data_IF_000275299845
#
_entry.id   IF_000275299845
#
_cell.length_a   1.000
_cell.length_b   1.000
_cell.length_c   1.000
_cell.angle_alpha   90.00
_cell.angle_beta   90.00
_cell.angle_gamma   90.00
#
_symmetry.space_group_name_H-M   'P 1'
#
loop_
_entity.id
_entity.type
_entity.pdbx_description
1 polymer ?
#
# COMPACT_ATOMS: atom_id res chain seq x y z
N UNK A 1 11.32 53.05 -39.27
CA UNK A 1 10.62 51.75 -40.23
C UNK A 1 10.34 50.83 -39.00
N UNK A 2 8.94 50.07 -39.48
CA UNK A 2 9.23 48.72 -38.40
C UNK A 2 9.76 47.79 -38.78
N UNK A 3 10.53 46.86 -37.98
CA UNK A 3 11.19 46.29 -37.97
C UNK A 3 10.17 45.02 -38.13
N UNK A 4 10.93 43.74 -39.32
CA UNK A 4 9.99 42.64 -39.17
C UNK A 4 10.14 41.81 -38.22
N UNK A 5 8.75 41.58 -37.49
CA UNK A 5 8.73 40.69 -36.38
C UNK A 5 9.30 38.86 -36.93
N UNK A 6 9.17 38.20 -35.83
CA UNK A 6 9.45 36.53 -35.53
C UNK A 6 8.34 36.44 -36.16
N UNK A 7 7.47 36.05 -36.55
CA UNK A 7 6.29 35.79 -37.47
C UNK A 7 6.30 36.12 -38.74
N UNK A 8 6.56 37.58 -39.42
CA UNK A 8 6.86 37.83 -40.84
C UNK A 8 7.99 37.83 -41.36
N UNK A 9 9.49 37.11 -40.45
CA UNK A 9 10.70 36.80 -40.65
C UNK A 9 10.44 34.80 -41.17
N UNK A 10 9.24 34.20 -40.27
CA UNK A 10 9.03 32.67 -40.61
C UNK A 10 8.24 32.71 -41.44
N UNK A 11 7.15 33.29 -42.04
CA UNK A 11 6.57 33.24 -43.41
C UNK A 11 6.98 33.74 -44.31
N UNK A 12 8.30 34.37 -44.49
CA UNK A 12 9.37 34.55 -45.61
C UNK A 12 10.06 33.23 -45.69
N UNK A 13 10.44 32.47 -44.56
CA UNK A 13 11.53 31.21 -44.72
C UNK A 13 10.62 30.22 -45.13
N UNK A 14 9.29 30.14 -44.68
CA UNK A 14 8.42 28.98 -45.22
C UNK A 14 8.05 29.36 -46.88
N UNK A 15 7.95 30.12 -47.01
CA UNK A 15 7.74 30.36 -48.65
C UNK A 15 8.68 30.50 -49.26
N UNK A 16 10.17 31.11 -49.09
CA UNK A 16 11.30 30.91 -49.93
C UNK A 16 12.12 29.83 -49.90
N UNK A 17 12.25 29.55 -48.48
CA UNK A 17 13.56 28.37 -48.27
C UNK A 17 13.02 27.31 -47.80
N UNK A 18 11.50 27.04 -47.73
CA UNK A 18 10.76 25.88 -47.07
C UNK A 18 9.93 25.17 -48.36
N UNK A 19 10.02 26.02 -49.61
CA UNK A 19 8.67 25.57 -50.57
C UNK A 19 7.20 25.79 -50.39
N UNK A 20 7.18 26.38 -48.97
CA UNK A 20 5.71 26.50 -48.32
C UNK A 20 5.31 25.35 -47.40
N UNK A 21 6.26 24.51 -47.17
CA UNK A 21 6.35 23.19 -46.09
C UNK A 21 6.41 23.77 -44.56
N UNK A 22 5.94 23.26 -43.91
CA UNK A 22 6.05 24.04 -42.36
C UNK A 22 7.12 22.97 -41.63
N UNK A 23 7.50 21.60 -42.34
CA UNK A 23 7.84 20.21 -41.66
C UNK A 23 9.42 20.82 -41.28
N UNK A 24 9.80 21.54 -42.27
CA UNK A 24 11.28 21.83 -42.11
C UNK A 24 11.48 23.14 -40.60
N UNK A 25 10.50 23.95 -40.69
CA UNK A 25 10.69 24.86 -40.20
C UNK A 25 10.41 24.95 -38.76
N UNK A 26 9.61 23.91 -38.51
CA UNK A 26 9.58 23.26 -37.27
C UNK A 26 10.67 22.85 -36.23
N UNK A 27 11.33 22.33 -37.65
CA UNK A 27 12.61 21.62 -36.77
C UNK A 27 13.54 22.62 -36.15
N UNK A 28 13.56 23.83 -37.13
CA UNK A 28 14.52 25.10 -36.65
C UNK A 28 13.36 25.94 -35.30
N UNK A 29 12.42 26.11 -35.26
CA UNK A 29 11.37 26.38 -34.37
C UNK A 29 11.66 25.59 -32.81
N UNK A 30 11.93 24.73 -33.23
CA UNK A 30 12.02 23.39 -31.91
C UNK A 30 13.65 23.97 -31.18
N UNK A 31 14.74 23.35 -32.24
CA UNK A 31 16.12 24.06 -32.07
C UNK A 31 16.46 25.14 -31.78
N UNK A 32 16.14 26.02 -32.62
CA UNK A 32 16.88 27.40 -32.64
C UNK A 32 15.81 28.76 -31.72
N UNK A 33 14.31 28.91 -32.02
CA UNK A 33 13.37 29.38 -31.99
C UNK A 33 13.23 28.92 -30.15
N UNK A 34 13.01 27.89 -30.07
CA UNK A 34 12.54 27.34 -28.51
C UNK A 34 13.56 26.56 -27.78
N UNK A 35 14.59 26.06 -28.20
CA UNK A 35 15.67 26.00 -28.01
C UNK A 35 15.34 24.74 -26.52
N UNK A 36 16.64 23.80 -26.64
CA UNK A 36 16.41 23.06 -25.26
C UNK A 36 17.60 23.59 -24.68
N UNK A 37 18.25 24.86 -24.36
CA UNK A 37 18.91 25.22 -24.24
C UNK A 37 18.17 26.11 -22.53
N UNK A 38 18.07 25.93 -21.47
CA UNK A 38 18.02 27.05 -20.89
C UNK A 38 18.76 27.98 -20.63
N UNK A 39 18.43 29.32 -20.49
CA UNK A 39 19.01 30.57 -19.68
C UNK A 39 19.50 30.63 -18.72
N UNK A 40 20.97 31.29 -18.62
CA UNK A 40 20.98 31.47 -17.76
C UNK A 40 20.83 32.77 -16.95
N UNK A 41 20.31 33.01 -15.92
CA UNK A 41 20.37 34.97 -14.85
C UNK A 41 21.82 34.88 -14.25
N UNK A 42 21.96 36.39 -14.69
CA UNK A 42 23.36 36.78 -14.11
C UNK A 42 23.33 36.23 -13.06
N UNK A 43 24.61 36.72 -12.04
CA UNK A 43 25.04 36.68 -10.42
C UNK A 43 24.54 37.84 -9.50
N UNK A 44 24.21 39.44 -10.40
CA UNK A 44 23.95 40.36 -10.19
C UNK A 44 22.95 40.43 -9.59
N UNK A 45 21.58 39.11 -10.12
CA UNK A 45 19.97 39.82 -10.18
C UNK A 45 19.87 39.47 -8.85
N UNK A 46 18.75 40.21 -8.49
CA UNK A 46 18.14 39.95 -6.95
C UNK A 46 17.48 38.99 -6.95
N UNK A 47 18.08 38.11 -6.34
CA UNK A 47 16.91 37.08 -6.14
C UNK A 47 16.38 36.70 -4.59
N UNK A 48 15.58 35.82 -4.95
CA UNK A 48 14.56 35.71 -3.64
C UNK A 48 15.56 34.54 -2.60
N UNK A 49 15.58 34.74 -1.43
CA UNK A 49 15.85 34.11 -0.60
C UNK A 49 16.27 32.62 -0.65
N UNK A 50 14.96 31.85 -1.13
CA UNK A 50 14.60 30.45 -1.20
C UNK A 50 15.69 29.82 -2.51
N UNK A 51 15.27 30.85 -3.44
CA UNK A 51 16.26 30.49 -4.83
C UNK A 51 17.69 30.53 -4.63
N UNK A 52 18.10 31.02 -3.73
CA UNK A 52 19.74 31.56 -3.39
C UNK A 52 20.00 29.91 -2.26
N UNK A 53 19.13 30.10 -1.44
CA UNK A 53 19.17 28.23 -0.72
C UNK A 53 18.78 27.43 -1.74
N UNK A 54 17.87 27.07 -2.85
CA UNK A 54 18.17 26.21 -3.33
C UNK A 54 19.12 26.00 -4.61
N UNK A 55 19.72 26.74 -5.00
CA UNK A 55 20.81 26.73 -5.50
C UNK A 55 22.01 26.36 -4.53
N UNK A 56 22.47 26.87 -3.56
CA UNK A 56 23.22 26.71 -2.84
C UNK A 56 23.38 24.63 -2.38
N UNK A 57 22.65 24.43 -2.20
CA UNK A 57 21.91 22.84 -1.77
C UNK A 57 21.94 22.20 -3.12
N UNK A 58 21.83 22.64 -4.20
CA UNK A 58 22.21 22.08 -5.55
C UNK A 58 23.71 21.62 -6.12
N UNK A 59 24.18 22.56 -5.55
CA UNK A 59 25.83 22.81 -5.88
C UNK A 59 26.18 21.55 -4.86
N UNK A 60 25.99 21.76 -3.59
CA UNK A 60 26.23 21.08 -2.19
C UNK A 60 26.13 18.96 -2.54
N UNK A 61 24.92 19.39 -3.19
CA UNK A 61 24.33 17.57 -3.24
C UNK A 61 24.95 17.00 -4.11
N UNK A 62 25.59 17.75 -5.98
CA UNK A 62 25.96 17.67 -6.71
C UNK A 62 24.80 17.30 -7.52
N UNK A 63 23.22 18.35 -7.53
CA UNK A 63 21.93 18.04 -8.54
C UNK A 63 21.97 19.28 -9.44
N UNK A 64 22.18 18.46 -10.99
CA UNK A 64 22.48 20.02 -11.41
C UNK A 64 21.01 19.96 -12.43
N UNK A 65 20.42 20.98 -12.65
CA UNK A 65 19.31 21.02 -13.00
C UNK A 65 19.53 21.06 -14.72
N UNK A 66 18.66 20.22 -15.05
CA UNK A 66 18.91 20.29 -16.46
C UNK A 66 17.62 20.21 -17.02
N UNK A 67 17.46 20.36 -18.66
CA UNK A 67 15.62 20.30 -18.82
C UNK A 67 15.55 19.04 -19.64
N UNK A 68 17.03 18.80 -20.23
CA UNK A 68 16.76 17.47 -20.17
C UNK A 68 16.92 15.79 -19.53
N UNK A 69 15.89 15.14 -19.55
CA UNK A 69 15.37 14.34 -18.82
C UNK A 69 16.42 13.00 -18.27
N UNK A 70 16.63 13.15 -17.16
CA UNK A 70 17.68 11.65 -16.62
C UNK A 70 16.97 11.61 -15.21
N UNK A 71 17.95 10.10 -15.41
CA UNK A 71 17.35 8.73 -14.27
C UNK A 71 18.49 9.12 -13.08
N UNK A 72 17.62 9.45 -12.00
CA UNK A 72 18.90 9.08 -10.80
C UNK A 72 18.24 7.88 -9.87
N UNK A 73 19.67 6.86 -9.33
CA UNK A 73 19.30 5.96 -8.67
C UNK A 73 20.05 6.52 -7.13
N UNK A 74 19.02 6.06 -6.15
CA UNK A 74 19.43 6.78 -4.89
C UNK A 74 19.67 5.29 -4.03
N UNK A 75 20.65 4.87 -2.72
CA UNK A 75 20.68 4.28 -1.96
C UNK A 75 20.29 4.97 -0.85
N UNK A 76 19.27 4.71 -0.06
CA UNK A 76 19.25 5.76 1.05
C UNK A 76 20.08 5.54 2.41
N UNK A 77 20.75 4.51 2.16
CA UNK A 77 21.56 3.80 3.24
C UNK A 77 23.10 4.75 3.38
N UNK A 78 23.47 5.53 2.29
CA UNK A 78 24.27 6.23 2.03
C UNK A 78 23.72 8.03 2.21
N UNK A 79 24.52 9.00 3.27
CA UNK A 79 23.59 9.94 3.49
C UNK A 79 23.62 10.90 2.58
N UNK A 80 25.04 11.30 1.81
CA UNK A 80 24.40 12.17 0.31
C UNK A 80 23.39 11.64 -0.24
N UNK A 81 22.84 10.77 -0.39
CA UNK A 81 21.60 10.11 -1.31
C UNK A 81 20.49 9.78 -0.18
N UNK A 82 20.63 9.70 0.66
CA UNK A 82 19.17 10.84 1.47
C UNK A 82 19.25 11.69 1.37
N UNK A 83 20.04 12.41 1.61
CA UNK A 83 19.74 14.28 1.43
C UNK A 83 19.38 14.45 0.24
N UNK A 84 19.73 14.21 -1.08
CA UNK A 84 18.96 14.29 -2.30
C UNK A 84 17.74 13.97 -2.13
N UNK A 85 17.47 12.55 -1.62
CA UNK A 85 15.76 12.02 -1.65
C UNK A 85 15.43 13.18 -1.45
N UNK A 86 15.42 13.35 0.74
CA UNK A 86 14.72 14.57 1.05
C UNK A 86 14.44 16.16 0.49
N UNK A 87 15.53 16.29 -0.72
CA UNK A 87 15.30 17.82 -1.02
C UNK A 87 14.46 17.30 -2.47
N UNK A 88 14.49 16.11 -2.71
CA UNK A 88 13.43 15.41 -3.90
C UNK A 88 11.85 16.03 -3.39
N UNK A 89 11.67 15.11 -2.11
CA UNK A 89 10.32 15.36 -1.44
C UNK A 89 10.00 16.52 -0.91
N UNK A 90 11.03 17.53 -0.60
CA UNK A 90 10.52 18.57 -0.18
C UNK A 90 10.43 19.36 -1.31
N UNK A 91 10.88 19.60 -1.98
CA UNK A 91 10.62 20.38 -3.91
C UNK A 91 8.70 19.57 -4.00
N UNK A 92 8.67 18.50 -4.12
CA UNK A 92 7.31 17.99 -4.51
C UNK A 92 6.40 18.21 -3.81
N UNK A 93 6.80 17.95 -2.37
CA UNK A 93 5.78 18.92 -1.39
C UNK A 93 5.76 20.83 -2.05
N UNK A 94 6.18 21.54 -1.84
CA UNK A 94 6.07 22.77 -2.25
C UNK A 94 5.69 22.87 -3.97
N UNK A 95 5.07 21.86 -4.25
CA UNK A 95 4.82 21.49 -5.92
C UNK A 95 5.65 22.06 -6.99
N UNK A 96 7.23 21.86 -6.35
CA UNK A 96 8.05 21.77 -7.56
C UNK A 96 8.48 20.34 -7.90
N UNK A 97 7.62 19.87 -9.11
CA UNK A 97 7.50 18.23 -9.28
C UNK A 97 9.29 18.25 -10.19
N UNK A 98 10.55 18.10 -9.76
CA UNK A 98 11.87 18.23 -10.20
C UNK A 98 11.94 16.91 -10.61
N UNK A 99 11.26 16.15 -9.85
CA UNK A 99 11.83 14.75 -9.65
C UNK A 99 10.36 13.91 -9.53
N UNK A 100 9.93 12.70 -10.08
CA UNK A 100 9.21 11.70 -9.92
C UNK A 100 9.54 10.57 -9.49
N UNK A 101 9.49 9.93 -8.50
CA UNK A 101 9.94 8.75 -8.13
C UNK A 101 9.15 7.15 -9.07
N UNK A 102 9.71 6.79 -9.27
CA UNK A 102 9.29 5.21 -9.98
C UNK A 102 9.21 3.82 -9.75
N UNK A 103 8.23 3.13 -9.70
CA UNK A 103 8.38 2.11 -8.99
C UNK A 103 9.22 0.89 -9.79
N UNK A 104 10.15 0.81 -9.15
CA UNK A 104 10.90 -0.59 -9.91
C UNK A 104 10.50 -1.79 -9.47
N UNK A 105 10.05 -2.60 -10.41
CA UNK A 105 9.62 -3.87 -10.43
C UNK A 105 10.76 -4.61 -10.43
N UNK A 106 10.62 -5.89 -9.05
CA UNK A 106 11.89 -6.40 -8.80
C UNK A 106 13.18 -6.32 -8.17
N UNK A 107 13.55 -5.22 -7.33
CA UNK A 107 14.28 -5.05 -6.17
C UNK A 107 13.45 -4.88 -4.90
N UNK A 108 13.13 -5.90 -3.95
CA UNK A 108 12.34 -5.68 -2.65
C UNK A 108 12.96 -5.30 -1.66
N UNK A 109 13.60 -3.67 -1.44
CA UNK A 109 14.63 -2.94 -0.77
C UNK A 109 13.63 -2.00 -0.52
N UNK A 110 13.47 -1.17 0.27
CA UNK A 110 12.75 0.26 0.65
C UNK A 110 13.86 1.02 0.75
N UNK A 111 15.04 0.16 0.59
CA UNK A 111 16.45 1.19 0.81
C UNK A 111 16.74 2.18 -0.52
N UNK A 112 16.12 1.63 -1.92
CA UNK A 112 17.00 1.99 -3.19
C UNK A 112 15.53 2.97 -3.89
N UNK A 113 15.48 3.52 -4.63
CA UNK A 113 14.88 5.07 -5.17
C UNK A 113 15.52 5.00 -6.52
N UNK A 114 14.50 5.89 -7.56
CA UNK A 114 14.97 5.73 -8.86
C UNK A 114 13.63 6.94 -9.39
N UNK A 115 14.57 8.04 -9.36
CA UNK A 115 14.06 8.80 -9.66
C UNK A 115 13.92 9.57 -11.27
N UNK A 116 12.77 9.91 -11.51
CA UNK A 116 12.96 10.78 -13.12
C UNK A 116 13.68 12.37 -12.79
N UNK A 117 14.34 13.04 -13.37
CA UNK A 117 14.75 14.47 -13.15
C UNK A 117 14.40 14.94 -14.05
N UNK A 118 13.27 16.04 -14.16
CA UNK A 118 13.66 17.15 -15.30
C UNK A 118 12.93 18.67 -14.67
N UNK A 119 14.17 19.45 -15.21
CA UNK A 119 13.70 20.54 -14.44
C UNK A 119 13.13 21.41 -15.78
N UNK A 120 12.18 22.17 -15.44
CA UNK A 120 11.13 22.86 -15.94
C UNK A 120 11.87 24.44 -15.69
N UNK A 121 11.46 25.59 -16.71
CA UNK A 121 11.51 27.13 -16.52
C UNK A 121 10.47 27.62 -15.35
N UNK A 122 9.08 26.96 -15.87
CA UNK A 122 7.93 27.15 -14.74
C UNK A 122 8.16 27.40 -13.30
N UNK A 123 9.39 26.38 -12.94
CA UNK A 123 10.20 26.13 -11.58
C UNK A 123 10.19 27.20 -10.79
N UNK A 124 11.01 28.26 -11.32
CA UNK A 124 11.49 29.50 -11.42
C UNK A 124 10.02 30.67 -10.81
N UNK A 125 9.18 30.37 -11.10
CA UNK A 125 7.94 31.06 -10.67
C UNK A 125 7.61 30.28 -9.66
N UNK A 126 7.06 28.77 -9.37
CA UNK A 126 6.81 28.22 -8.25
C UNK A 126 7.62 28.17 -6.80
N UNK A 127 9.24 28.61 -7.59
CA UNK A 127 9.85 29.14 -6.27
C UNK A 127 9.94 30.77 -5.62
N UNK A 128 9.47 31.37 -6.28
CA UNK A 128 8.97 32.55 -6.16
C UNK A 128 7.80 32.59 -5.30
N UNK A 129 6.68 31.54 -5.56
CA UNK A 129 5.51 31.59 -4.95
C UNK A 129 5.88 30.68 -3.56
N UNK A 130 6.65 29.69 -3.43
CA UNK A 130 6.80 29.08 -2.73
C UNK A 130 8.02 30.07 -1.36
N UNK A 131 8.49 30.78 -1.86
CA UNK A 131 9.18 31.77 -0.84
C UNK A 131 8.42 32.99 0.10
N UNK A 132 6.85 32.57 -0.17
CA UNK A 132 6.08 33.00 1.00
C UNK A 132 6.50 32.04 2.26
N UNK A 133 6.66 31.01 2.12
CA UNK A 133 6.66 30.32 3.14
C UNK A 133 8.04 29.83 3.99
N UNK A 134 9.37 30.59 3.26
CA UNK A 134 10.06 30.60 4.08
C UNK A 134 11.42 30.99 3.25
N UNK A 135 12.52 31.11 3.88
CA UNK A 135 13.75 31.71 3.24
C UNK A 135 14.63 30.36 2.73
N UNK A 136 14.16 28.75 3.30
CA UNK A 136 15.09 27.84 3.03
C UNK A 136 14.02 26.85 2.49
N UNK A 137 14.23 25.59 1.55
CA UNK A 137 13.84 25.16 1.41
C UNK A 137 12.80 24.07 2.55
N UNK A 138 13.69 23.86 3.59
CA UNK A 138 13.36 23.29 4.85
C UNK A 138 11.83 23.99 5.37
N UNK A 139 12.38 25.00 5.72
CA UNK A 139 11.42 26.22 6.32
C UNK A 139 10.04 26.15 5.80
N UNK A 140 10.18 26.71 4.42
CA UNK A 140 8.99 26.78 3.44
C UNK A 140 8.64 25.45 3.22
N UNK A 141 8.80 24.34 3.00
CA UNK A 141 8.11 22.98 2.80
C UNK A 141 7.84 22.49 4.30
N UNK A 142 8.04 23.32 5.14
CA UNK A 142 7.53 22.52 7.28
C UNK A 142 6.32 23.42 6.85
N UNK A 143 6.14 24.76 6.52
CA UNK A 143 5.12 26.20 6.63
C UNK A 143 4.30 25.38 5.90
N UNK A 144 4.29 25.57 4.68
CA UNK A 144 3.46 25.10 3.69
C UNK A 144 2.70 23.86 4.27
N UNK A 145 3.11 22.68 4.40
CA UNK A 145 2.75 21.43 5.00
C UNK A 145 2.33 21.57 6.18
N UNK A 146 2.23 22.65 7.35
CA UNK A 146 1.73 23.29 8.38
C UNK A 146 0.15 23.83 7.72
N UNK A 147 0.02 24.25 6.96
CA UNK A 147 -0.97 25.61 5.71
C UNK A 147 -1.87 23.96 5.30
N UNK A 148 -1.29 23.31 4.45
CA UNK A 148 -2.14 22.61 4.39
C UNK A 148 -2.55 21.46 4.94
N UNK A 149 -2.13 21.12 5.90
CA UNK A 149 -2.85 20.22 7.24
C UNK A 149 -3.65 21.32 7.52
N UNK A 150 -4.09 22.62 7.96
CA UNK A 150 -5.18 23.61 8.14
C UNK A 150 -6.08 22.90 7.37
N UNK A 151 -5.89 23.24 5.66
CA UNK A 151 -6.63 23.00 4.81
C UNK A 151 -7.51 21.96 4.52
N UNK A 152 -7.31 21.01 5.18
CA UNK A 152 -7.34 19.78 5.08
C UNK A 152 -8.68 18.77 5.83
N UNK A 153 -9.86 18.83 5.52
CA UNK A 153 -10.90 18.17 6.07
C UNK A 153 -11.45 16.58 5.83
N UNK A 154 -10.35 15.97 5.65
CA UNK A 154 -10.24 14.58 5.47
C UNK A 154 -8.81 13.80 5.50
N UNK A 155 -9.17 12.65 6.30
CA UNK A 155 -8.38 11.72 6.76
C UNK A 155 -7.01 10.98 5.81
N UNK A 156 -7.76 10.70 4.08
CA UNK A 156 -7.31 10.45 3.33
C UNK A 156 -6.09 11.77 2.56
N UNK A 157 -6.32 12.81 2.80
CA UNK A 157 -5.66 14.10 2.37
C UNK A 157 -4.93 14.43 3.27
N UNK A 158 -5.21 13.96 4.50
CA UNK A 158 -4.23 14.56 6.36
C UNK A 158 -3.00 13.06 6.32
N UNK A 159 -3.08 11.96 5.51
CA UNK A 159 -2.70 10.54 5.94
C UNK A 159 -1.14 10.46 4.75
N UNK A 160 -2.07 11.55 3.36
CA UNK A 160 -1.35 11.33 2.26
C UNK A 160 -0.06 12.43 2.53
N UNK A 161 -0.33 13.64 3.32
CA UNK A 161 0.64 14.60 3.48
C UNK A 161 1.69 14.05 5.02
N UNK A 162 1.12 13.60 5.93
CA UNK A 162 2.15 12.80 6.56
C UNK A 162 3.05 11.63 5.96
N UNK A 163 2.82 11.07 5.00
CA UNK A 163 3.93 10.26 4.50
C UNK A 163 4.59 11.41 3.52
N UNK A 164 4.24 12.81 2.83
CA UNK A 164 5.42 13.62 2.42
C UNK A 164 6.23 13.79 3.23
N UNK A 165 5.66 14.14 4.66
CA UNK A 165 6.58 15.01 5.54
C UNK A 165 7.73 14.19 6.13
N UNK A 166 7.38 12.65 5.93
CA UNK A 166 7.87 11.88 6.75
C UNK A 166 9.45 11.68 5.58
N UNK A 167 9.16 11.66 4.16
CA UNK A 167 9.90 11.30 3.26
C UNK A 167 10.69 12.56 2.89
N UNK A 168 9.76 13.93 3.33
CA UNK A 168 10.59 15.02 3.07
C UNK A 168 11.86 15.51 4.57
N UNK A 169 12.02 14.41 5.81
CA UNK A 169 12.63 15.03 6.81
C UNK A 169 12.02 15.67 7.30
N UNK A 170 10.88 15.97 7.82
CA UNK A 170 10.70 17.64 8.63
C UNK A 170 9.20 16.89 9.78
N UNK A 171 10.48 16.47 11.01
CA UNK A 171 9.42 15.75 12.08
C UNK A 171 8.95 16.79 12.56
N UNK A 172 9.51 18.33 12.63
CA UNK A 172 8.38 19.21 13.82
C UNK A 172 7.52 19.32 13.08
N UNK A 173 6.99 19.02 12.12
CA UNK A 173 5.30 19.28 11.30
C UNK A 173 4.46 18.33 11.61
N UNK A 174 5.00 17.01 12.23
CA UNK A 174 4.55 15.86 12.08
C UNK A 174 3.47 15.99 13.51
N UNK A 175 3.93 16.69 14.53
CA UNK A 175 2.79 16.20 15.68
C UNK A 175 1.92 16.93 15.66
N UNK A 176 1.66 18.68 14.26
CA UNK A 176 0.66 19.59 14.20
C UNK A 176 -0.06 18.39 13.37
N UNK A 177 0.05 17.80 12.46
CA UNK A 177 -0.65 16.97 11.56
C UNK A 177 -1.22 15.47 12.56
N UNK A 178 -0.51 15.56 13.19
CA UNK A 178 -1.31 14.19 13.89
C UNK A 178 -2.35 14.53 14.64
N UNK A 179 -2.32 15.64 15.44
CA UNK A 179 -3.38 16.35 16.14
C UNK A 179 -4.37 16.94 15.23
N UNK A 180 -4.46 17.26 13.94
CA UNK A 180 -5.00 17.65 12.78
C UNK A 180 -6.20 16.02 12.55
N UNK A 181 -5.08 14.52 12.36
CA UNK A 181 -5.79 13.55 11.72
C UNK A 181 -6.30 13.16 13.13
N UNK A 182 -6.17 13.69 14.41
CA UNK A 182 -7.08 13.29 15.69
C UNK A 182 -8.50 13.65 15.73
N UNK A 183 -8.21 15.34 15.64
CA UNK A 183 -9.63 16.48 15.63
C UNK A 183 -10.44 15.44 14.49
N UNK A 184 -9.90 15.27 12.90
CA UNK A 184 -10.91 15.16 12.00
C UNK A 184 -11.49 13.76 11.91
N UNK A 185 -11.03 12.64 12.82
CA UNK A 185 -10.72 11.33 13.12
C UNK A 185 -12.08 11.70 14.27
N UNK A 186 -12.07 12.01 15.26
CA UNK A 186 -12.85 12.60 16.17
C UNK A 186 -14.42 12.84 15.53
N UNK A 187 -14.58 13.78 14.96
CA UNK A 187 -15.77 14.37 13.97
C UNK A 187 -15.98 12.94 12.52
N UNK A 188 -15.36 12.38 12.04
CA UNK A 188 -15.50 11.14 10.96
C UNK A 188 -16.44 10.19 11.48
N UNK A 189 -17.55 10.01 10.94
CA UNK A 189 -18.31 8.49 10.74
C UNK A 189 -18.02 7.50 10.08
N UNK A 190 -16.86 7.76 8.93
CA UNK A 190 -16.96 7.11 8.00
C UNK A 190 -15.73 6.09 7.93
N UNK A 191 -16.16 4.86 8.67
CA UNK A 191 -15.48 3.63 8.98
C UNK A 191 -14.48 2.99 7.44
N UNK A 192 -14.98 3.49 6.50
CA UNK A 192 -14.14 2.90 5.27
C UNK A 192 -12.86 4.07 5.61
N UNK A 193 -12.69 5.34 5.26
CA UNK A 193 -12.02 6.32 5.69
C UNK A 193 -11.03 5.91 6.39
N UNK A 194 -11.64 5.73 7.81
CA UNK A 194 -10.55 5.42 8.93
C UNK A 194 -9.93 4.25 8.71
N UNK A 195 -10.10 3.00 7.90
CA UNK A 195 -9.38 1.98 7.40
C UNK A 195 -8.48 2.41 6.94
N UNK A 196 -8.60 2.99 5.81
CA UNK A 196 -7.62 3.51 4.65
C UNK A 196 -6.03 4.44 5.74
N UNK A 197 -6.99 5.39 6.45
CA UNK A 197 -6.14 6.47 7.16
C UNK A 197 -4.88 5.47 8.33
N UNK A 198 -5.69 4.26 8.45
CA UNK A 198 -5.13 3.52 9.62
C UNK A 198 -3.52 3.08 8.62
N UNK A 199 -3.46 2.16 7.85
CA UNK A 199 -2.37 1.70 6.98
C UNK A 199 -1.17 2.70 6.98
N UNK A 200 -1.41 4.34 6.66
CA UNK A 200 0.00 4.68 6.70
C UNK A 200 0.38 5.19 7.88
N UNK A 201 -0.70 5.37 9.29
CA UNK A 201 0.04 5.80 10.45
C UNK A 201 0.64 4.46 10.83
N UNK A 202 -0.13 3.01 10.58
CA UNK A 202 0.50 1.77 10.92
C UNK A 202 2.52 1.87 10.75
N UNK A 203 2.70 2.09 9.67
CA UNK A 203 3.54 1.98 9.02
C UNK A 203 5.04 3.17 9.77
N UNK A 204 4.09 4.47 9.70
CA UNK A 204 4.99 5.63 10.31
C UNK A 204 5.51 4.84 12.12
N UNK A 205 4.36 3.99 12.95
CA UNK A 205 4.81 3.57 14.31
C UNK A 205 5.59 2.49 14.12
N UNK A 206 5.99 2.02 12.92
CA UNK A 206 6.82 0.87 12.59
C UNK A 206 8.00 0.89 12.48
N UNK A 207 8.09 2.17 11.46
CA UNK A 207 9.41 2.35 11.02
C UNK A 207 10.17 3.35 11.65
N UNK A 208 9.85 4.28 12.04
CA UNK A 208 9.94 4.94 13.42
C UNK A 208 11.54 5.51 12.98
N UNK A 209 11.08 6.65 12.31
CA UNK A 209 11.87 8.06 12.35
C UNK A 209 11.71 8.63 13.66
N UNK A 210 12.64 8.98 14.14
CA UNK A 210 12.64 10.15 15.31
C UNK A 210 12.02 10.14 16.70
N UNK A 211 12.47 9.48 17.87
CA UNK A 211 12.61 10.10 18.79
C UNK A 211 11.24 9.18 20.01
N UNK A 212 11.97 8.63 21.40
CA UNK A 212 11.01 8.15 22.33
C UNK A 212 9.85 9.23 22.22
N UNK A 213 9.47 10.31 21.86
CA UNK A 213 8.91 11.40 22.70
C UNK A 213 7.00 11.45 21.48
N UNK A 214 7.93 11.35 20.20
CA UNK A 214 6.66 11.75 19.28
C UNK A 214 5.85 9.95 18.86
N UNK A 215 6.48 8.99 19.24
CA UNK A 215 5.47 7.57 19.10
C UNK A 215 4.59 7.63 19.99
N UNK A 216 4.30 8.08 21.16
CA UNK A 216 3.12 7.99 21.89
C UNK A 216 2.00 8.54 21.62
N UNK A 217 2.15 9.53 20.50
CA UNK A 217 0.88 10.41 20.59
C UNK A 217 0.06 9.72 18.99
N UNK A 218 1.39 9.10 18.26
CA UNK A 218 0.87 8.14 16.90
C UNK A 218 -0.02 7.01 17.46
N UNK A 219 0.42 6.32 18.56
CA UNK A 219 -0.41 5.32 19.20
C UNK A 219 -1.23 5.49 19.76
N UNK A 220 -1.62 6.29 20.00
CA UNK A 220 -2.69 7.29 21.20
C UNK A 220 -4.07 7.33 19.82
N UNK A 221 -3.06 8.21 18.77
CA UNK A 221 -4.30 8.39 17.19
C UNK A 221 -4.86 6.76 16.99
N UNK A 222 -3.73 5.87 16.69
CA UNK A 222 -3.97 5.27 16.13
C UNK A 222 -4.40 3.87 17.06
N UNK A 223 -4.92 3.88 18.32
CA UNK A 223 -5.40 3.40 19.50
C UNK A 223 -7.32 3.61 19.26
N UNK A 224 -7.00 5.13 19.06
CA UNK A 224 -8.59 5.72 18.91
C UNK A 224 -8.67 4.80 17.27
N UNK A 225 -8.56 5.14 16.77
CA UNK A 225 -9.06 5.03 15.31
C UNK A 225 -9.64 3.53 15.07
N UNK A 226 -8.58 2.81 15.78
CA UNK A 226 -8.34 1.40 15.73
C UNK A 226 -9.91 0.91 16.18
N UNK A 227 -10.45 1.77 17.50
CA UNK A 227 -11.17 1.56 18.62
C UNK A 227 -12.85 2.08 17.84
N UNK A 228 -12.42 2.94 16.79
CA UNK A 228 -13.94 3.52 16.46
C UNK A 228 -14.29 2.73 15.15
N UNK A 229 -13.25 1.87 14.70
CA UNK A 229 -13.26 0.94 13.61
C UNK A 229 -13.85 -0.32 13.88
N UNK A 230 -13.21 -0.93 15.16
CA UNK A 230 -14.11 -2.11 15.69
C UNK A 230 -15.27 -1.93 16.06
N UNK A 231 -16.14 -0.86 16.64
CA UNK A 231 -17.44 -0.38 17.27
C UNK A 231 -18.11 -0.03 15.67
N UNK A 232 -17.57 0.80 14.60
CA UNK A 232 -18.26 0.84 13.40
C UNK A 232 -18.63 0.02 11.85
N UNK A 233 -17.55 -1.25 12.23
CA UNK A 233 -16.86 -2.23 11.35
C UNK A 233 -18.56 -2.63 10.92
N UNK A 234 -19.31 -3.14 11.91
CA UNK A 234 -19.90 -3.99 11.95
C UNK A 234 -21.53 -3.65 10.92
N UNK A 235 -22.06 -2.22 11.77
CA UNK A 235 -23.06 -1.20 11.09
C UNK A 235 -22.63 -1.18 9.73
N UNK A 236 -21.35 -0.48 8.91
CA UNK A 236 -20.75 -0.25 7.79
C UNK A 236 -21.52 -1.67 6.98
N UNK A 237 -21.03 -2.52 7.49
CA UNK A 237 -20.44 -3.86 6.89
C UNK A 237 -22.33 -4.39 6.23
N UNK A 238 -23.25 -3.99 6.42
CA UNK A 238 -24.77 -4.26 6.29
C UNK A 238 -25.17 -3.99 4.85
N UNK A 239 -25.80 -5.12 4.62
CA UNK A 239 -26.61 -4.60 3.11
C UNK A 239 -25.40 -4.00 1.91
N UNK A 240 -24.45 -4.41 2.02
CA UNK A 240 -23.27 -4.06 0.95
C UNK A 240 -23.72 -4.86 -0.28
N UNK A 241 -23.69 -4.21 -1.42
CA UNK A 241 -23.59 -4.44 -2.72
C UNK A 241 -22.14 -5.29 -2.89
N UNK A 242 -22.23 -6.19 -4.17
CA UNK A 242 -21.04 -6.60 -4.75
C UNK A 242 -19.55 -5.86 -4.44
N UNK A 243 -19.44 -4.87 -5.39
CA UNK A 243 -18.48 -4.23 -5.43
C UNK A 243 -17.98 -3.67 -4.14
N UNK A 244 -19.10 -2.66 -3.25
CA UNK A 244 -18.42 -2.63 -2.03
C UNK A 244 -18.14 -3.43 -1.13
N UNK A 245 -18.73 -4.78 -0.98
CA UNK A 245 -18.23 -5.88 -0.04
C UNK A 245 -16.45 -6.06 -0.43
N UNK A 246 -16.25 -6.27 -2.40
CA UNK A 246 -14.73 -6.35 -2.42
C UNK A 246 -14.33 -5.62 -1.99
N UNK A 247 -14.41 -4.10 -1.93
CA UNK A 247 -13.72 -3.31 -1.75
C UNK A 247 -13.39 -3.18 0.52
N UNK A 248 -14.42 -3.44 0.91
CA UNK A 248 -14.30 -3.85 2.32
C UNK A 248 -13.43 -4.63 2.63
N UNK A 249 -13.67 -6.38 1.48
CA UNK A 249 -12.97 -6.87 1.83
C UNK A 249 -11.60 -6.80 2.04
N UNK A 250 -10.96 -6.36 1.16
CA UNK A 250 -9.36 -5.28 1.22
C UNK A 250 -9.26 -5.01 2.25
N UNK A 251 -10.18 -3.49 2.56
CA UNK A 251 -10.23 -2.60 4.29
C UNK A 251 -9.70 -3.80 5.16
N UNK A 252 -11.18 -4.89 4.78
CA UNK A 252 -10.42 -5.95 6.48
C UNK A 252 -9.30 -6.56 6.48
N UNK A 253 -8.95 -6.88 5.45
CA UNK A 253 -7.73 -7.93 5.48
C UNK A 253 -6.42 -6.83 5.66
N UNK A 254 -6.21 -5.26 4.95
CA UNK A 254 -5.03 -4.88 5.30
C UNK A 254 -5.60 -3.99 7.05
N UNK A 255 -6.60 -3.80 7.65
CA UNK A 255 -6.79 -3.82 8.10
C UNK A 255 -6.04 -4.69 9.90
N UNK A 256 -6.86 -6.32 9.36
CA UNK A 256 -6.03 -7.39 10.51
C UNK A 256 -4.69 -7.59 10.18
N UNK A 257 -3.80 -7.24 9.15
CA UNK A 257 -2.15 -6.77 9.08
C UNK A 257 -1.88 -6.13 9.53
N UNK A 258 -2.19 -5.29 9.87
CA UNK A 258 -1.48 -3.70 10.60
C UNK A 258 -2.16 -4.46 12.62
N UNK A 259 -3.02 -4.29 12.94
CA UNK A 259 -3.64 -5.08 13.76
C UNK A 259 -2.36 -6.71 14.25
N UNK A 260 -1.89 -7.33 13.93
CA UNK A 260 -0.96 -8.46 13.62
C UNK A 260 0.23 -7.99 14.10
N UNK A 261 0.50 -6.61 13.00
CA UNK A 261 1.90 -5.68 13.52
C UNK A 261 2.25 -5.18 14.59
N UNK A 262 1.00 -4.44 14.95
CA UNK A 262 0.96 -3.40 16.38
C UNK A 262 1.17 -4.16 17.44
N UNK A 263 1.00 -5.78 17.80
CA UNK A 263 1.40 -6.55 18.67
C UNK A 263 0.67 -6.26 19.95
N UNK A 264 -0.23 -5.25 20.17
CA UNK A 264 -0.75 -5.15 21.59
C UNK A 264 -2.31 -6.00 21.74
N UNK A 265 -2.18 -6.84 22.65
CA UNK A 265 -3.47 -7.78 23.47
C UNK A 265 -4.71 -7.14 22.89
N UNK A 266 -5.03 -6.38 23.50
CA UNK A 266 -6.04 -5.41 23.88
C UNK A 266 -6.85 -5.05 22.26
N UNK A 267 -5.89 -4.74 21.19
CA UNK A 267 -6.77 -4.61 19.89
C UNK A 267 -6.58 -5.81 19.04
N UNK A 268 -5.75 -6.52 19.26
CA UNK A 268 -5.85 -8.26 18.83
C UNK A 268 -7.61 -8.88 19.45
N UNK A 269 -7.23 -8.51 20.80
CA UNK A 269 -8.21 -9.11 21.14
C UNK A 269 -10.28 -8.48 20.41
N UNK A 270 -10.05 -7.36 20.53
CA UNK A 270 -11.16 -6.26 20.02
C UNK A 270 -11.68 -6.12 18.72
N UNK A 271 -10.71 -6.37 17.69
CA UNK A 271 -10.35 -6.92 16.35
C UNK A 271 -10.88 -8.26 16.10
N UNK A 272 -10.40 -9.18 16.88
CA UNK A 272 -11.05 -10.75 17.32
C UNK A 272 -12.85 -11.17 16.96
N UNK A 273 -13.03 -9.93 18.02
CA UNK A 273 -14.76 -9.87 18.89
C UNK A 273 -15.32 -9.23 17.55
N UNK A 274 -14.85 -8.24 16.81
CA UNK A 274 -15.34 -7.41 15.26
C UNK A 274 -15.80 -8.63 14.54
N UNK A 275 -14.33 -9.36 14.10
CA UNK A 275 -14.21 -10.61 13.07
C UNK A 275 -15.68 -11.57 13.65
N UNK A 276 -15.70 -11.92 14.94
CA UNK A 276 -16.93 -12.46 15.04
C UNK A 276 -17.88 -12.32 15.01
N UNK A 277 -18.20 -10.99 15.81
CA UNK A 277 -19.25 -10.22 14.78
C UNK A 277 -19.71 -10.43 13.22
N UNK A 278 -18.81 -9.79 12.83
CA UNK A 278 -19.27 -10.13 11.20
C UNK A 278 -19.41 -11.41 10.43
N UNK A 279 -18.36 -12.43 11.09
CA UNK A 279 -18.87 -13.68 10.61
C UNK A 279 -20.35 -14.13 10.59
N UNK A 280 -21.16 -13.84 12.08
CA UNK A 280 -22.06 -14.25 12.64
C UNK A 280 -23.62 -13.30 12.07
N UNK A 281 -23.08 -12.13 11.60
CA UNK A 281 -24.17 -11.25 11.34
C UNK A 281 -25.15 -11.81 10.35
N UNK A 282 -26.36 -11.04 10.83
CA UNK A 282 -27.30 -10.85 9.93
C UNK A 282 -27.15 -10.34 8.73
N UNK A 283 -27.66 -10.40 7.59
CA UNK A 283 -27.80 -9.47 6.18
C UNK A 283 -26.09 -9.02 5.78
N UNK A 284 -25.23 -9.89 6.41
CA UNK A 284 -23.85 -9.09 6.04
C UNK A 284 -23.86 -9.86 4.65
N UNK A 285 -22.88 -9.55 3.76
CA UNK A 285 -22.70 -9.58 2.14
C UNK A 285 -21.57 -10.92 2.12
N UNK A 286 -21.55 -12.13 1.79
CA UNK A 286 -21.13 -13.59 1.76
C UNK A 286 -19.96 -13.75 2.22
N UNK A 287 -19.13 -12.99 0.89
CA UNK A 287 -18.07 -12.33 0.91
C UNK A 287 -17.09 -11.85 2.12
N UNK A 288 -17.59 -11.33 2.76
CA UNK A 288 -17.27 -10.40 4.11
C UNK A 288 -17.66 -11.34 5.11
N UNK A 289 -18.44 -12.15 4.90
CA UNK A 289 -18.67 -13.58 6.17
C UNK A 289 -17.75 -14.31 6.28
N UNK A 290 -17.41 -15.14 5.27
CA UNK A 290 -16.48 -15.89 4.70
C UNK A 290 -14.80 -15.75 4.94
N UNK A 291 -14.65 -14.18 4.59
CA UNK A 291 -13.36 -13.57 5.17
C UNK A 291 -13.19 -13.41 6.29
N UNK A 292 -13.94 -13.07 7.04
CA UNK A 292 -14.17 -12.81 8.48
C UNK A 292 -13.88 -14.10 9.26
N UNK A 293 -14.58 -15.02 8.61
CA UNK A 293 -14.40 -16.73 8.99
C UNK A 293 -12.88 -17.29 8.80
N UNK A 294 -12.71 -16.66 7.59
CA UNK A 294 -10.94 -16.50 7.28
C UNK A 294 -9.74 -16.43 7.99
N UNK A 295 -9.53 -15.02 8.45
CA UNK A 295 -9.11 -14.28 9.07
C UNK A 295 -9.03 -15.06 10.46
N UNK A 296 -10.20 -15.46 10.93
CA UNK A 296 -10.10 -16.04 12.43
C UNK A 296 -9.73 -17.01 12.39
N UNK A 297 -9.55 -17.89 11.37
CA UNK A 297 -8.80 -19.48 11.15
C UNK A 297 -7.45 -19.05 11.56
N UNK A 298 -7.14 -18.24 10.43
CA UNK A 298 -5.89 -17.81 10.57
C UNK A 298 -5.01 -17.18 11.27
N UNK A 299 -5.90 -16.98 12.45
CA UNK A 299 -5.05 -15.94 13.46
C UNK A 299 -5.14 -16.72 14.54
N UNK A 300 -5.89 -17.99 15.16
CA UNK A 300 -6.03 -18.90 15.29
C UNK A 300 -7.11 -18.38 16.59
N UNK A 301 -8.29 -17.00 16.10
CA UNK A 301 -8.87 -16.79 16.75
C UNK A 301 -10.30 -17.87 17.43
N UNK A 302 -10.85 -18.37 16.25
CA UNK A 302 -11.99 -19.73 16.42
C UNK A 302 -11.24 -21.21 16.53
N UNK A 303 -12.15 -22.27 17.10
CA UNK A 303 -11.75 -23.22 16.52
C UNK A 303 -12.12 -23.80 15.57
N UNK A 304 -11.52 -24.80 14.97
CA UNK A 304 -12.11 -26.03 13.81
C UNK A 304 -13.44 -25.94 13.68
N UNK A 305 -13.76 -26.50 14.76
CA UNK A 305 -15.69 -26.88 14.98
C UNK A 305 -16.19 -25.59 14.78
N UNK A 306 -15.74 -24.20 15.19
CA UNK A 306 -16.18 -23.13 14.94
C UNK A 306 -16.69 -22.70 13.86
N UNK A 307 -15.19 -23.02 12.92
CA UNK A 307 -15.34 -22.48 11.33
C UNK A 307 -15.91 -23.79 10.92
N UNK A 308 -15.86 -25.15 10.89
CA UNK A 308 -16.51 -26.04 10.27
C UNK A 308 -18.43 -25.83 10.55
N UNK A 309 -18.60 -25.32 11.74
CA UNK A 309 -20.44 -25.02 11.85
C UNK A 309 -20.71 -23.79 11.13
N UNK A 310 -19.85 -22.55 10.87
CA UNK A 310 -19.78 -21.57 10.01
C UNK A 310 -20.12 -21.80 8.67
N UNK A 311 -18.97 -22.38 8.26
CA UNK A 311 -19.55 -23.37 6.86
C UNK A 311 -20.46 -23.77 6.51
N UNK A 312 -21.02 -24.93 7.58
CA UNK A 312 -21.90 -25.41 7.38
C UNK A 312 -23.38 -24.88 7.52
N UNK A 313 -23.45 -23.34 7.86
CA UNK A 313 -24.03 -22.90 8.54
C UNK A 313 -24.59 -21.41 6.91
N UNK A 314 -23.53 -21.18 6.41
CA UNK A 314 -23.60 -20.32 5.61
C UNK A 314 -23.93 -21.37 4.08
N UNK A 315 -23.89 -22.40 3.78
CA UNK A 315 -23.90 -23.23 2.42
C UNK A 315 -25.69 -24.18 2.95
N UNK A 316 -26.01 -24.02 4.74
CA UNK A 316 -27.36 -24.65 4.54
C UNK A 316 -28.12 -24.21 3.73
N UNK A 317 -28.58 -22.95 3.26
CA UNK A 317 -29.75 -22.34 2.50
C UNK A 317 -29.77 -23.48 0.49
N UNK A 318 -28.35 -23.85 0.24
CA UNK A 318 -27.55 -24.44 -0.78
C UNK A 318 -28.86 -26.25 -0.74
N UNK A 319 -28.91 -26.54 0.39
CA UNK A 319 -28.98 -27.86 1.18
C UNK A 319 -30.20 -28.20 0.52
N UNK A 320 -30.45 -29.39 -0.41
CA UNK A 320 -31.80 -30.08 -0.78
C UNK A 320 -32.02 -29.31 -1.69
N UNK A 321 -32.00 -28.40 -2.59
CA UNK A 321 -32.77 -27.76 -3.00
C UNK A 321 -32.19 -27.75 -4.56
N UNK A 322 -33.92 -28.28 -5.12
CA UNK A 322 -33.68 -28.13 -6.40
C UNK A 322 -32.68 -27.17 -7.35
N UNK A 323 -32.15 -27.33 -8.60
CA UNK A 323 -31.92 -26.54 -9.42
C UNK A 323 -32.81 -25.79 -9.98
N UNK A 324 -33.96 -25.93 -10.07
CA UNK A 324 -34.91 -25.18 -9.96
C UNK A 324 -35.22 -23.78 -9.05
N UNK A 325 -35.22 -24.44 -7.98
CA UNK A 325 -35.51 -23.97 -6.07
C UNK A 325 -34.72 -22.65 -6.34
N UNK A 326 -33.45 -23.44 -6.84
CA UNK A 326 -32.36 -22.22 -6.50
C UNK A 326 -32.17 -21.17 -7.53
N UNK A 327 -32.79 -21.18 -8.37
CA UNK A 327 -33.12 -20.45 -9.54
C UNK A 327 -34.23 -19.21 -9.22
N UNK A 328 -34.93 -20.31 -8.82
CA UNK A 328 -36.20 -19.31 -7.86
C UNK A 328 -35.98 -18.23 -6.66
N UNK A 329 -34.77 -18.70 -6.16
CA UNK A 329 -34.25 -17.72 -5.47
C UNK A 329 -32.35 -17.79 -5.36
N UNK A 330 -31.83 -16.84 -6.42
CA UNK A 330 -30.46 -16.48 -6.25
C UNK A 330 -30.06 -16.25 -5.58
N UNK A 331 -30.07 -15.57 -4.29
CA UNK A 331 -29.83 -14.55 -3.63
C UNK A 331 -29.09 -15.92 -2.49
N UNK A 332 -29.90 -16.91 -2.13
CA UNK A 332 -29.23 -17.90 -1.06
C UNK A 332 -28.13 -18.59 -2.01
N UNK A 333 -28.13 -18.97 -3.35
CA UNK A 333 -26.81 -19.10 -4.21
C UNK A 333 -25.86 -17.82 -4.01
N UNK A 334 -26.37 -16.95 -4.47
CA UNK A 334 -25.03 -16.07 -4.66
C UNK A 334 -24.80 -15.57 -3.27
N UNK A 335 -25.18 -15.86 -2.00
CA UNK A 335 -24.59 -15.88 -0.93
C UNK A 335 -23.84 -17.03 -0.77
N UNK A 336 -23.87 -18.02 -0.79
CA UNK A 336 -23.21 -19.17 -0.49
C UNK A 336 -21.53 -18.99 -1.74
N UNK A 337 -22.10 -18.97 -2.25
CA UNK A 337 -21.00 -18.58 -3.69
C UNK A 337 -20.28 -17.65 -3.10
N UNK A 338 -20.26 -16.66 -2.75
CA UNK A 338 -19.96 -15.42 -2.11
C UNK A 338 -19.17 -15.46 -1.10
N UNK A 339 -19.87 -16.42 -0.54
CA UNK A 339 -18.84 -16.56 1.19
C UNK A 339 -17.75 -17.70 0.86
N UNK A 340 -18.04 -18.85 0.04
CA UNK A 340 -17.05 -19.32 -0.76
C UNK A 340 -15.44 -18.76 -0.83
N UNK A 341 -16.14 -17.46 -1.82
CA UNK A 341 -14.82 -16.93 -2.69
C UNK A 341 -14.25 -16.05 -1.01
N UNK A 342 -14.57 -15.62 -0.36
CA UNK A 342 -14.14 -14.57 0.98
C UNK A 342 -13.85 -15.91 1.80
N UNK A 343 -13.83 -16.66 1.74
CA UNK A 343 -13.11 -17.88 2.76
C UNK A 343 -12.01 -18.36 1.94
N UNK A 344 -11.94 -18.94 0.56
CA UNK A 344 -11.39 -19.33 -0.04
C UNK A 344 -10.37 -18.59 -0.79
N UNK A 345 -10.61 -16.77 -0.76
CA UNK A 345 -9.97 -15.63 -1.31
C UNK A 345 -8.30 -16.14 -0.61
N UNK A 346 -7.61 -16.09 -1.45
CA UNK A 346 -6.00 -16.15 -1.50
C UNK A 346 -5.34 -16.90 -2.05
N UNK A 347 -3.97 -17.51 -1.31
CA UNK A 347 -3.24 -18.52 -2.32
C UNK A 347 -3.57 -19.54 -2.06
N UNK A 348 -3.49 -20.46 -3.21
CA UNK A 348 -4.05 -21.71 -2.74
C UNK A 348 -2.99 -22.39 -1.87
N UNK A 349 -1.33 -21.80 -2.05
CA UNK A 349 -0.70 -22.84 -0.89
C UNK A 349 -0.98 -22.69 0.42
N UNK A 350 -1.93 -21.63 0.84
CA UNK A 350 -2.81 -22.19 2.56
C UNK A 350 -3.17 -22.79 2.26
N UNK A 351 -3.52 -23.62 1.60
CA UNK A 351 -4.99 -24.88 1.50
C UNK A 351 -3.82 -26.04 1.24
N UNK A 352 -2.46 -25.63 0.66
CA UNK A 352 -1.69 -26.73 0.65
C UNK A 352 -1.02 -26.85 1.53
N UNK A 353 -0.64 -25.93 2.60
CA UNK A 353 0.50 -26.30 3.98
C UNK A 353 -0.37 -25.98 5.15
N UNK A 354 -1.61 -25.60 5.19
CA UNK A 354 -1.67 -25.58 6.72
C UNK A 354 -3.22 -26.24 7.07
N UNK A 355 -2.89 -27.84 7.43
CA UNK A 355 -3.53 -28.99 7.62
C UNK A 355 -4.30 -28.99 8.19
N UNK A 356 -4.97 -28.08 9.01
CA UNK A 356 -6.12 -27.64 9.96
C UNK A 356 -7.35 -26.93 9.07
N UNK A 357 -6.88 -26.05 8.01
CA UNK A 357 -7.83 -25.88 6.45
C UNK A 357 -8.31 -26.86 6.06
N UNK A 358 -7.41 -27.77 5.47
CA UNK A 358 -7.16 -28.70 4.43
C UNK A 358 -8.26 -29.65 5.31
N UNK A 359 -8.00 -30.08 6.35
CA UNK A 359 -8.65 -30.74 7.01
C UNK A 359 -10.29 -30.31 7.08
N UNK A 360 -10.79 -29.04 7.84
CA UNK A 360 -12.25 -28.42 8.11
C UNK A 360 -12.50 -28.54 6.12
N UNK A 361 -12.08 -28.22 5.32
CA UNK A 361 -12.51 -28.46 3.81
C UNK A 361 -12.73 -30.02 3.54
N UNK A 362 -12.23 -31.03 3.64
CA UNK A 362 -11.65 -32.40 3.30
C UNK A 362 -13.31 -33.02 3.77
N UNK A 363 -12.98 -32.64 5.61
CA UNK A 363 -14.13 -33.48 6.17
C UNK A 363 -15.70 -32.96 5.98
N UNK A 364 -15.65 -31.61 5.57
CA UNK A 364 -17.16 -30.80 5.28
C UNK A 364 -17.63 -30.89 3.61
N UNK A 365 -16.30 -31.33 2.58
CA UNK A 365 -16.86 -32.11 1.75
C UNK A 365 -17.10 -33.56 1.73
N UNK A 366 -16.62 -34.11 2.29
CA UNK A 366 -16.57 -35.54 2.28
C UNK A 366 -18.04 -35.85 3.42
N UNK A 367 -18.47 -35.17 3.79
CA UNK A 367 -19.49 -35.53 4.91
C UNK A 367 -20.97 -35.14 4.22
N UNK A 368 -20.36 -34.14 2.87
CA UNK A 368 -22.04 -33.69 2.17
C UNK A 368 -22.71 -34.74 1.71
N UNK A 369 -24.12 -35.26 1.90
CA UNK A 369 -24.97 -35.93 0.90
C UNK A 369 -25.12 -35.17 -0.29
N UNK A 370 -25.37 -36.72 -1.43
CA UNK A 370 -25.41 -35.90 -2.75
C UNK A 370 -26.22 -35.18 -3.18
N UNK A 371 -27.51 -35.03 -2.76
CA UNK A 371 -28.49 -34.07 -2.92
C UNK A 371 -27.88 -32.38 -2.80
N UNK A 372 -26.85 -32.13 -1.66
CA UNK A 372 -26.45 -31.41 -1.53
C UNK A 372 -24.69 -31.25 -2.15
N UNK A 373 -24.36 -31.85 -2.35
CA UNK A 373 -22.85 -31.83 -3.20
C UNK A 373 -23.50 -31.14 -4.88
N UNK A 374 -24.22 -31.95 -5.22
CA UNK A 374 -24.68 -31.90 -6.23
C UNK A 374 -24.80 -30.03 -6.61
N UNK A 375 -25.57 -29.35 -6.18
CA UNK A 375 -25.91 -27.58 -6.08
C UNK A 375 -24.17 -27.03 -5.94
N UNK A 376 -23.82 -27.14 -5.02
CA UNK A 376 -22.14 -26.85 -4.45
C UNK A 376 -21.39 -26.63 -5.28
N UNK A 377 -21.21 -28.25 -6.24
CA UNK A 377 -20.69 -28.12 -7.19
C UNK A 377 -19.69 -27.09 -7.88
N UNK A 378 -20.73 -26.64 -8.61
CA UNK A 378 -20.63 -25.14 -10.08
C UNK A 378 -19.56 -24.43 -8.84
N UNK A 379 -20.36 -24.00 -7.92
CA UNK A 379 -19.82 -22.69 -7.13
C UNK A 379 -18.37 -23.12 -6.71
N UNK A 380 -17.98 -24.20 -6.01
CA UNK A 380 -16.71 -24.84 -5.98
C UNK A 380 -15.41 -25.13 -6.70
N UNK A 381 -16.06 -25.08 -7.89
CA UNK A 381 -15.32 -25.23 -9.15
C UNK A 381 -14.74 -23.81 -9.71
N UNK A 382 -16.09 -22.31 -9.33
CA UNK A 382 -16.01 -21.31 -9.88
C UNK A 382 -14.68 -20.90 -8.94
N UNK A 383 -14.53 -21.31 -8.04
CA UNK A 383 -14.01 -20.89 -6.75
C UNK A 383 -12.94 -20.68 -6.70
N UNK A 384 -12.18 -22.36 -7.10
CA UNK A 384 -11.20 -23.39 -7.40
C UNK A 384 -10.33 -22.48 -8.55
N UNK A 385 -11.72 -22.62 -9.64
CA UNK A 385 -10.66 -21.96 -11.09
C UNK A 385 -9.84 -20.90 -10.86
N UNK A 386 -10.14 -20.04 -10.55
CA UNK A 386 -9.20 -18.86 -9.65
C UNK A 386 -7.61 -18.95 -9.43
N UNK A 387 -7.49 -20.07 -9.07
CA UNK A 387 -5.99 -20.52 -8.69
C UNK A 387 -5.37 -21.04 -9.83
N UNK A 388 -4.25 -20.64 -10.27
CA UNK A 388 -3.40 -21.25 -11.07
C UNK A 388 -3.05 -22.98 -11.54
N UNK A 389 -2.74 -23.28 -12.34
CA UNK A 389 -3.09 -24.33 -12.68
C UNK A 389 -2.18 -25.31 -12.17
N UNK A 390 -1.09 -25.08 -11.62
CA UNK A 390 0.26 -25.67 -10.69
C UNK A 390 -0.41 -25.83 -9.76
N UNK A 391 -1.28 -24.66 -8.96
CA UNK A 391 -1.78 -24.63 -7.46
C UNK A 391 -2.87 -25.50 -7.58
N UNK A 392 -3.98 -26.41 -8.92
CA UNK A 392 -5.33 -27.02 -8.51
C UNK A 392 -4.23 -27.88 -8.90
N UNK A 393 -3.05 -28.63 -9.54
CA UNK A 393 -2.62 -29.64 -9.85
C UNK A 393 -2.26 -30.34 -8.47
N UNK A 394 -1.33 -29.73 -7.66
CA UNK A 394 -0.84 -29.77 -6.19
C UNK A 394 -2.05 -30.14 -5.31
N UNK A 395 -3.34 -29.69 -5.46
CA UNK A 395 -4.12 -29.63 -4.67
C UNK A 395 -4.95 -30.72 -4.76
N UNK A 396 -4.90 -31.37 -6.51
CA UNK A 396 -5.78 -32.65 -6.84
C UNK A 396 -4.80 -33.79 -6.38
N UNK A 397 -3.54 -33.72 -6.57
CA UNK A 397 -2.30 -34.55 -6.06
C UNK A 397 -2.39 -34.86 -4.41
N UNK A 398 -2.67 -33.57 -3.61
CA UNK A 398 -3.28 -34.01 -2.31
C UNK A 398 -4.38 -34.53 -1.73
N UNK A 399 -5.24 -34.31 -2.77
CA UNK A 399 -6.78 -34.83 -2.69
C UNK A 399 -6.44 -36.69 -2.75
N UNK A 400 -5.51 -37.14 -3.94
CA UNK A 400 -5.63 -38.17 -4.24
C UNK A 400 -4.19 -39.04 -3.51
N UNK A 401 -3.59 -38.06 -2.60
CA UNK A 401 -2.54 -38.75 -1.57
C UNK A 401 -2.52 -38.70 -0.50
N UNK A 402 -4.07 -38.36 0.25
CA UNK A 402 -4.41 -37.60 1.02
C UNK A 402 -3.05 -35.90 1.61
N UNK A 403 -3.47 -35.78 2.85
CA UNK A 403 -2.52 -34.66 3.26
C UNK A 403 -1.19 -35.23 3.61
N UNK A 404 -0.26 -35.56 3.16
CA UNK A 404 1.19 -35.76 3.20
C UNK A 404 1.84 -34.79 4.05
N UNK A 405 1.84 -34.54 4.86
CA UNK A 405 3.24 -34.01 5.80
C UNK A 405 4.09 -33.93 4.77
N UNK A 406 4.70 -32.73 4.54
CA UNK A 406 6.32 -33.01 3.97
C UNK A 406 6.99 -32.82 5.31
N UNK A 407 6.43 -32.48 6.40
CA UNK A 407 6.83 -31.88 7.50
C UNK A 407 6.83 -33.31 8.92
N UNK A 408 6.70 -34.45 8.40
CA UNK A 408 7.30 -35.46 8.97
C UNK A 408 8.69 -35.59 8.38
N UNK A 409 9.84 -34.16 8.98
CA UNK A 409 11.01 -34.76 9.10
C UNK A 409 10.04 -36.34 10.36
N UNK A 410 10.86 -37.09 9.94
CA UNK A 410 10.91 -38.25 10.95
C UNK A 410 11.55 -37.19 12.67
N UNK A 411 11.19 -37.48 13.57
CA UNK A 411 11.59 -37.14 15.14
C UNK A 411 12.96 -37.27 14.73
N UNK A 412 13.48 -35.80 14.44
CA UNK A 412 15.10 -36.09 14.35
C UNK A 412 15.28 -36.28 15.43
N UNK A 413 15.66 -37.07 16.72
CA UNK A 413 16.35 -37.61 17.62
C UNK A 413 17.58 -36.10 17.94
N UNK A 414 17.45 -34.97 18.16
CA UNK A 414 18.31 -34.16 18.04
C UNK A 414 19.28 -34.86 18.64
N UNK A 415 20.31 -34.99 17.47
CA UNK A 415 21.47 -35.69 17.82
C UNK A 415 22.53 -34.23 18.27
N UNK A 416 22.48 -34.22 19.72
CA UNK A 416 23.20 -33.44 20.59
C UNK A 416 24.40 -33.35 20.07
N UNK A 417 25.47 -34.51 19.77
CA UNK A 417 26.77 -34.81 19.34
C UNK A 417 26.92 -34.24 18.28
N UNK A 418 25.78 -34.48 17.25
CA UNK A 418 26.56 -33.86 15.98
C UNK A 418 26.12 -32.27 16.18
N UNK A 419 25.21 -31.64 16.66
CA UNK A 419 24.82 -30.30 16.85
C UNK A 419 25.99 -29.87 18.02
N UNK A 420 26.70 -30.39 18.61
CA UNK A 420 27.80 -29.60 19.31
C UNK A 420 29.21 -29.63 18.28
N UNK A 421 29.29 -30.79 17.63
CA UNK A 421 30.48 -30.97 16.62
C UNK A 421 30.45 -29.39 15.14
N UNK A 422 29.71 -28.89 15.17
CA UNK A 422 29.23 -28.26 14.16
C UNK A 422 29.64 -26.51 15.04
N UNK A 423 29.11 -26.55 16.12
CA UNK A 423 29.22 -25.42 17.00
C UNK A 423 30.71 -24.89 16.65
N UNK A 424 31.94 -24.77 16.75
CA UNK A 424 32.93 -24.49 16.79
C UNK A 424 33.78 -23.81 15.65
N UNK A 425 32.92 -24.52 14.53
CA UNK A 425 33.28 -23.82 12.94
C UNK A 425 32.54 -22.64 12.48
N UNK A 426 30.66 -22.45 13.18
CA UNK A 426 29.86 -21.71 13.58
C UNK A 426 30.40 -20.67 14.39
N UNK A 427 31.00 -20.64 15.44
CA UNK A 427 31.26 -19.77 16.33
C UNK A 427 32.55 -18.90 15.37
N UNK A 428 33.24 -19.85 14.75
CA UNK A 428 34.88 -19.44 13.87
C UNK A 428 34.18 -18.25 12.67
N UNK A 429 32.99 -18.85 12.20
CA UNK A 429 31.92 -18.03 10.93
C UNK A 429 31.12 -16.56 11.59
N UNK A 430 31.34 -16.60 12.65
CA UNK A 430 30.44 -15.83 13.63
C UNK A 430 31.46 -14.33 14.40
N UNK A 431 32.85 -15.30 14.82
CA UNK A 431 34.09 -14.45 14.91
C UNK A 431 33.98 -14.67 16.53
N UNK A 432 33.25 -15.17 16.97
CA UNK A 432 33.18 -15.64 18.29
C UNK A 432 34.42 -16.57 18.88
N UNK A 433 34.93 -16.31 20.00
CA UNK A 433 36.62 -17.59 20.27
C UNK A 433 35.80 -18.31 21.19
N UNK A 434 36.16 -19.72 20.19
CA UNK A 434 35.41 -21.04 21.10
C UNK A 434 36.01 -21.32 22.10
N UNK A 435 35.59 -20.85 23.24
CA UNK A 435 35.96 -21.61 24.62
C UNK A 435 35.65 -23.14 24.88
N UNK A 436 36.32 -23.90 25.03
CA UNK A 436 37.10 -25.41 24.69
C UNK A 436 36.27 -26.09 26.43
#
# INVERSE_FOLDING_TARGET
>A
RPVAGLLEYNEAVQTVMCGGDTAPLRLIQNKLIVSERMGSVPPETPMVPLQKDLERLQKELKLRAQAEESTLKLDLRKAQHLQRSHLLHRLNLLRIPWGTTQKVRGKRGTFHEVWKLRWQPDFAVSIIEASLWGNTVHDAAANFAIDQAHKADDLPTLTTLLDQIILAELPEVILQVMQKVEETAATSSDIPLMMDALLPLAQVLRYGNVRQTDTAMIRHVVDGLLTRICVGLPSTCTSLNDKAAQDMAKRITAVHGVVNKIETATHKQAWQETLHTLADQKNIHGMLAGKATRLLLDSGGASAAQIAQRMRLALSGVKGSSAAKLLSNPQTLKFAASWLDGFLEGSALLILHDATLWQILDEWVSHLPAGTFEPILPLLRRTFSRYSEAERRQITEQVRYGFTHQNDRPEQQFDQQQAEAVLPFVAQLLGLEATS
#
